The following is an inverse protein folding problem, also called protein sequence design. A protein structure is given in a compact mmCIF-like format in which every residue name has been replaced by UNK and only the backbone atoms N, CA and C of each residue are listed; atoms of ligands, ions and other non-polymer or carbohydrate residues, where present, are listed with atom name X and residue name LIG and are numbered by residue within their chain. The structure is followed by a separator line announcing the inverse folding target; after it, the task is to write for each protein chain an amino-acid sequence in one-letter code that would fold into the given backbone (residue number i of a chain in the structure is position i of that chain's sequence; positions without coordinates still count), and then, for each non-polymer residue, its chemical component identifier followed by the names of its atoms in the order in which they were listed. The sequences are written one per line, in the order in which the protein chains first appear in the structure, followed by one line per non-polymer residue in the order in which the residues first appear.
data_IF_512713233688
#
_entry.id   IF_512713233688
#
_cell.length_a   1.000
_cell.length_b   1.000
_cell.length_c   1.000
_cell.angle_alpha   90.00
_cell.angle_beta   90.00
_cell.angle_gamma   90.00
#
_symmetry.space_group_name_H-M   'P 1'
#
loop_
_entity.id
_entity.type
_entity.pdbx_description
1 polymer ?
#
# COMPACT_ATOMS: atom_id res chain seq x y z
N UNK A 1 -9.56 -0.12 -9.27
CA UNK A 1 -11.34 -0.15 -8.90
C UNK A 1 -12.52 -0.79 -8.69
N UNK A 2 -12.39 -1.56 -10.15
CA UNK A 2 -13.80 -2.69 -10.23
C UNK A 2 -13.91 -4.21 -9.85
N UNK A 3 -12.10 -4.81 -9.45
CA UNK A 3 -12.54 -5.86 -8.83
C UNK A 3 -12.76 -6.20 -7.14
N UNK A 4 -11.83 -4.90 -6.77
CA UNK A 4 -11.73 -5.19 -5.07
C UNK A 4 -13.14 -3.94 -4.39
N UNK A 5 -12.61 -2.78 -4.96
CA UNK A 5 -13.58 -1.77 -4.51
C UNK A 5 -15.03 -1.52 -5.09
N UNK A 6 -14.93 -1.97 -6.11
CA UNK A 6 -16.32 -1.73 -6.80
C UNK A 6 -17.12 -0.78 -7.00
N UNK A 7 -15.91 0.37 -7.43
CA UNK A 7 -16.10 1.89 -7.49
C UNK A 7 -15.81 2.48 -8.25
N UNK A 8 -15.71 3.79 -9.27
CA UNK A 8 -15.57 4.47 -10.33
C UNK A 8 -14.17 4.82 -10.58
N UNK A 9 -13.83 4.36 -11.95
CA UNK A 9 -12.75 4.24 -12.10
C UNK A 9 -11.63 5.20 -12.13
N UNK A 10 -12.37 6.19 -12.48
CA UNK A 10 -11.40 7.41 -12.29
C UNK A 10 -10.92 7.77 -10.55
N UNK A 11 -11.28 7.31 -9.85
CA UNK A 11 -11.11 7.59 -8.45
C UNK A 11 -9.91 7.26 -8.11
N UNK A 12 -8.80 7.72 -7.93
CA UNK A 12 -7.70 7.33 -7.78
C UNK A 12 -7.04 6.90 -6.39
N UNK A 13 -6.05 6.19 -6.21
CA UNK A 13 -5.69 5.51 -4.83
C UNK A 13 -4.42 6.59 -4.60
N UNK A 14 -4.07 6.49 -3.24
CA UNK A 14 -2.88 7.17 -2.37
C UNK A 14 -1.98 6.55 -2.72
N UNK A 15 -0.47 7.14 -2.63
CA UNK A 15 0.76 6.28 -2.61
C UNK A 15 1.07 6.22 -0.92
N UNK A 16 1.83 5.09 -0.69
CA UNK A 16 2.59 5.27 0.69
C UNK A 16 4.37 5.49 -0.16
N UNK A 17 4.90 6.16 0.20
CA UNK A 17 6.17 6.45 -0.12
C UNK A 17 7.41 6.95 1.72
N UNK A 18 8.43 6.43 1.51
CA UNK A 18 8.88 6.62 2.51
C UNK A 18 9.38 8.17 2.36
N UNK A 19 10.05 8.73 3.90
CA UNK A 19 9.92 10.24 3.57
C UNK A 19 11.25 10.70 2.36
N UNK A 20 12.43 9.58 2.97
CA UNK A 20 13.32 9.85 2.29
C UNK A 20 13.49 9.70 0.43
N UNK A 21 12.59 9.36 0.02
CA UNK A 21 11.91 9.09 -1.20
C UNK A 21 10.71 10.34 -2.03
N UNK A 22 10.17 10.77 -1.06
CA UNK A 22 9.44 11.19 -1.09
C UNK A 22 9.54 12.78 -2.00
N UNK A 23 10.25 13.17 -2.26
CA UNK A 23 10.88 14.23 -2.65
C UNK A 23 11.45 13.76 -3.99
N UNK A 24 11.67 12.59 -4.58
CA UNK A 24 12.33 12.58 -5.92
C UNK A 24 11.02 12.06 -7.18
N UNK A 25 9.90 11.78 -6.28
CA UNK A 25 8.77 11.56 -6.83
C UNK A 25 7.49 12.88 -6.89
N UNK A 26 7.65 13.49 -5.87
CA UNK A 26 6.23 14.94 -5.98
C UNK A 26 7.53 16.16 -5.43
N UNK A 27 6.90 16.89 -5.84
CA UNK A 27 7.05 18.38 -5.61
C UNK A 27 6.85 19.04 -4.17
N UNK A 28 7.95 19.57 -3.80
CA UNK A 28 7.82 20.26 -2.60
C UNK A 28 7.42 19.41 -1.07
N UNK A 29 7.19 18.41 -1.45
CA UNK A 29 6.53 17.23 -0.15
C UNK A 29 7.73 17.52 0.87
N UNK A 30 7.30 17.07 1.86
CA UNK A 30 8.30 17.31 3.42
C UNK A 30 7.55 16.31 4.42
N UNK A 31 6.67 16.15 4.91
CA UNK A 31 6.37 15.26 5.29
C UNK A 31 4.49 15.32 5.54
N UNK A 32 4.26 14.02 4.59
CA UNK A 32 2.63 13.84 5.09
C UNK A 32 2.10 12.73 5.28
N UNK A 33 1.78 12.46 6.87
CA UNK A 33 1.73 11.04 7.34
C UNK A 33 0.54 10.50 7.11
N UNK A 34 -0.27 11.61 6.98
CA UNK A 34 -2.22 11.81 6.86
C UNK A 34 -2.52 11.77 5.73
N UNK A 35 -1.96 11.80 4.61
CA UNK A 35 -2.94 11.93 3.35
C UNK A 35 -3.53 12.92 3.24
N UNK A 36 -3.39 13.81 4.10
CA UNK A 36 -4.30 15.20 3.78
C UNK A 36 -4.22 16.13 2.87
N UNK A 37 -2.70 16.11 2.12
CA UNK A 37 -2.19 16.66 0.92
C UNK A 37 -2.63 16.38 -0.45
N UNK A 38 -2.50 16.88 -1.15
CA UNK A 38 -2.40 16.98 -2.43
C UNK A 38 -1.41 17.73 -3.40
N UNK A 39 -0.51 16.72 -3.48
CA UNK A 39 0.97 17.20 -4.18
C UNK A 39 0.80 17.24 -5.67
N UNK A 40 1.53 17.81 -6.04
CA UNK A 40 1.99 17.30 -7.68
C UNK A 40 3.33 16.79 -7.93
N UNK A 41 3.08 15.85 -8.90
CA UNK A 41 3.83 14.39 -9.12
C UNK A 41 4.92 15.43 -10.42
N UNK A 42 5.92 14.60 -9.73
CA UNK A 42 7.34 15.14 -11.11
C UNK A 42 7.18 13.60 -11.95
N UNK A 43 7.72 14.33 -13.53
CA UNK A 43 7.44 13.20 -14.55
C UNK A 43 7.72 11.65 -14.06
N UNK A 44 8.95 11.31 -13.54
CA UNK A 44 9.28 10.51 -12.74
C UNK A 44 8.24 9.41 -11.95
N UNK A 45 7.30 10.22 -11.19
CA UNK A 45 6.25 9.63 -10.90
C UNK A 45 4.89 9.26 -11.98
N UNK A 46 4.79 10.26 -12.89
CA UNK A 46 3.93 10.10 -13.72
C UNK A 46 4.49 8.31 -14.56
N UNK A 47 5.64 8.35 -14.72
CA UNK A 47 6.16 7.04 -15.91
C UNK A 47 6.18 6.05 -15.26
N UNK A 48 6.53 6.13 -13.76
CA UNK A 48 7.11 4.79 -12.81
C UNK A 48 5.85 3.97 -12.13
N UNK A 49 4.87 5.36 -12.01
CA UNK A 49 3.71 4.65 -10.85
C UNK A 49 2.56 5.16 -11.08
N UNK A 50 2.10 5.20 -12.56
CA UNK A 50 1.10 6.24 -13.08
C UNK A 50 -0.48 5.29 -11.96
N UNK A 51 -0.30 4.62 -11.21
CA UNK A 51 -1.46 4.21 -10.53
C UNK A 51 -2.07 5.12 -9.45
N UNK A 52 -1.31 5.77 -8.99
CA UNK A 52 -1.52 6.60 -7.88
C UNK A 52 -1.23 8.41 -8.76
N UNK A 53 -0.93 8.60 -9.70
CA UNK A 53 -1.62 10.04 -10.37
C UNK A 53 -2.28 10.12 -10.59
N UNK A 54 -3.68 11.63 -10.63
CA UNK A 54 -4.61 12.03 -10.80
C UNK A 54 -4.79 12.40 -12.54
N UNK A 55 -5.59 12.26 -12.94
CA UNK A 55 -5.64 12.62 -14.22
C UNK A 55 -5.04 14.24 -14.18
N UNK A 56 -5.20 15.35 -13.52
CA UNK A 56 -4.84 16.45 -13.57
C UNK A 56 -2.91 16.40 -12.98
N UNK A 57 -2.13 15.17 -12.77
CA UNK A 57 -1.19 15.34 -12.32
C UNK A 57 -0.34 15.09 -11.11
N UNK A 58 -1.87 15.01 -10.21
CA UNK A 58 -1.26 15.36 -8.76
C UNK A 58 -1.39 14.19 -7.76
N UNK A 59 -1.57 13.92 -6.70
CA UNK A 59 -1.53 12.74 -5.91
C UNK A 59 -1.69 12.65 -4.63
N UNK A 60 -2.58 12.40 -3.13
CA UNK A 60 -2.99 12.42 -2.75
C UNK A 60 -1.78 11.37 -1.40
N UNK A 61 -0.38 12.16 -0.94
CA UNK A 61 0.68 11.02 -0.50
C UNK A 61 0.73 11.00 0.69
N UNK A 62 1.33 9.40 1.16
CA UNK A 62 1.65 9.61 2.54
C UNK A 62 2.59 9.27 2.62
N UNK A 63 3.79 9.79 3.31
CA UNK A 63 5.53 9.78 3.68
C UNK A 63 5.54 8.78 4.91
N UNK A 64 5.85 7.75 5.14
CA UNK A 64 6.56 6.96 6.19
C UNK A 64 7.74 7.00 6.48
N UNK A 65 7.85 7.56 7.94
CA UNK A 65 9.03 7.43 8.31
C UNK A 65 9.49 6.13 9.29
N UNK A 66 10.85 5.79 9.15
CA UNK A 66 11.06 4.59 9.85
C UNK A 66 11.22 4.75 11.71
N UNK A 67 10.89 6.00 11.95
CA UNK A 67 10.95 6.71 13.44
C UNK A 67 9.11 5.96 13.89
N UNK A 68 8.40 6.38 13.07
CA UNK A 68 6.92 6.28 13.17
C UNK A 68 6.27 4.96 13.40
N UNK A 69 6.61 4.68 12.15
CA UNK A 69 6.24 2.98 11.15
C UNK A 69 7.31 2.16 10.90
N UNK A 70 7.88 1.43 11.33
CA UNK A 70 9.21 0.92 11.20
C UNK A 70 8.70 -0.63 10.20
N UNK A 71 7.73 -0.96 10.75
CA UNK A 71 7.51 -2.29 9.81
C UNK A 71 6.70 -1.87 8.15
N UNK A 72 6.04 -0.61 8.25
CA UNK A 72 5.52 -0.10 6.96
C UNK A 72 6.83 0.07 6.32
N UNK A 73 7.87 1.22 6.82
CA UNK A 73 9.07 1.08 6.44
C UNK A 73 10.07 0.58 5.55
N UNK A 74 10.26 -0.41 6.35
CA UNK A 74 10.72 -2.29 5.91
C UNK A 74 9.83 -2.50 4.85
N UNK A 75 8.58 -2.56 4.96
CA UNK A 75 8.19 -3.54 3.61
C UNK A 75 7.81 -2.25 2.45
N UNK A 76 8.33 -0.79 2.25
CA UNK A 76 8.57 -0.12 1.59
C UNK A 76 9.78 -0.59 0.59
N UNK A 77 10.89 -0.56 1.42
CA UNK A 77 12.33 -0.70 1.34
C UNK A 77 12.23 -2.22 0.53
N UNK A 78 11.91 -3.22 1.57
CA UNK A 78 11.60 -4.23 0.62
C UNK A 78 10.94 -4.66 -0.79
N UNK A 79 9.88 -3.96 -0.62
CA UNK A 79 9.47 -3.42 -2.15
C UNK A 79 10.16 -2.96 -3.39
N UNK A 80 11.15 -1.70 -2.73
CA UNK A 80 11.79 -1.24 -3.89
C UNK A 80 12.84 -2.17 -4.21
N UNK A 81 13.23 -2.90 -3.17
CA UNK A 81 14.83 -3.89 -3.52
C UNK A 81 13.68 -4.78 -4.62
N UNK A 82 12.85 -5.26 -4.98
CA UNK A 82 11.76 -6.28 -5.88
C UNK A 82 11.56 -5.85 -6.93
N UNK A 83 10.97 -3.96 -6.79
CA UNK A 83 10.08 -3.81 -8.21
C UNK A 83 11.38 -2.66 -8.92
N UNK A 84 12.04 -1.55 -7.86
CA UNK A 84 13.13 -0.70 -8.25
C UNK A 84 12.31 0.80 -8.17
N UNK A 85 11.56 0.64 -7.12
CA UNK A 85 9.89 1.73 -6.69
C UNK A 85 9.92 1.35 -5.73
N UNK A 86 9.94 2.58 -4.52
CA UNK A 86 10.00 2.38 -3.18
C UNK A 86 8.49 3.19 -2.44
N UNK A 87 6.73 2.90 -3.82
CA UNK A 87 5.80 3.02 -3.19
C UNK A 87 4.72 1.88 -3.63
N UNK A 88 3.69 1.70 -2.65
CA UNK A 88 2.87 1.05 -2.38
C UNK A 88 1.85 1.40 -2.70
N UNK A 89 0.78 1.72 -3.31
CA UNK A 89 -0.71 1.86 -2.94
C UNK A 89 -1.72 1.65 -1.61
N UNK A 90 -2.03 2.31 -1.54
CA UNK A 90 -2.64 2.83 -0.08
C UNK A 90 -4.20 3.14 -0.56
N UNK A 91 -4.87 2.27 0.43
CA UNK A 91 -6.25 2.36 0.29
C UNK A 91 -7.08 2.19 1.63
N UNK A 92 -7.86 2.22 2.19
CA UNK A 92 -8.96 1.69 3.05
C UNK A 92 -9.25 0.34 2.97
N UNK A 93 -9.04 -0.18 4.24
CA UNK A 93 -9.42 -1.65 4.54
C UNK A 93 -11.10 -2.08 4.91
N UNK A 94 -11.51 -1.67 4.04
CA UNK A 94 -13.39 -1.88 3.56
C UNK A 94 -13.43 -2.91 2.26
N UNK A 95 -15.04 -3.03 2.54
CA UNK A 95 -15.94 -3.27 1.66
C UNK A 95 -16.78 -1.77 1.01
N UNK A 96 -17.06 -1.22 -0.26
CA UNK A 96 -17.93 -0.17 -0.29
C UNK A 96 -18.87 -0.10 0.24
N UNK A 97 -18.61 1.38 1.25
CA UNK A 97 -20.04 1.98 1.71
C UNK A 97 -19.94 1.75 2.95
N UNK A 98 -18.86 0.38 3.74
CA UNK A 98 -18.59 0.04 4.80
C UNK A 98 -17.62 0.98 5.75
N UNK A 99 -17.80 0.95 7.04
CA UNK A 99 -16.43 1.72 7.50
C UNK A 99 -15.20 1.12 7.49
N UNK A 100 -14.19 1.35 7.93
CA UNK A 100 -12.96 0.43 8.24
C UNK A 100 -12.87 -0.94 9.37
N UNK A 101 -12.08 -1.44 9.03
CA UNK A 101 -11.87 -2.96 9.62
C UNK A 101 -11.13 -2.48 10.76
N UNK A 102 -11.80 -2.71 11.95
CA UNK A 102 -11.91 -2.33 13.16
C UNK A 102 -11.38 -3.21 14.33
N UNK A 103 -11.41 -4.79 13.75
CA UNK A 103 -11.27 -6.43 14.58
C UNK A 103 -10.76 -6.74 13.38
N UNK A 104 -10.27 -8.39 14.35
CA UNK A 104 -10.03 -9.59 13.41
C UNK A 104 -10.76 -10.22 12.68
N UNK A 105 -12.23 -10.35 13.32
CA UNK A 105 -12.97 -10.93 12.76
C UNK A 105 -13.76 -10.06 11.06
N UNK A 106 -13.61 -8.73 11.39
CA UNK A 106 -13.96 -7.72 10.53
C UNK A 106 -13.13 -7.84 9.09
N UNK A 107 -11.49 -7.46 9.67
CA UNK A 107 -10.57 -8.01 8.52
C UNK A 107 -10.92 -9.59 7.69
N UNK A 108 -10.54 -10.12 8.54
CA UNK A 108 -11.81 -12.10 7.68
C UNK A 108 -12.43 -11.58 7.41
N UNK A 109 -13.61 -10.76 7.44
CA UNK A 109 -14.83 -11.13 6.99
C UNK A 109 -14.41 -9.93 5.84
N UNK A 110 -13.91 -9.15 5.39
CA UNK A 110 -13.90 -8.11 4.36
C UNK A 110 -12.80 -8.67 3.39
N UNK A 111 -11.65 -9.72 3.97
CA UNK A 111 -10.85 -10.47 3.27
C UNK A 111 -11.72 -11.53 2.21
N UNK A 112 -12.74 -12.36 2.93
CA UNK A 112 -13.61 -13.27 2.15
C UNK A 112 -13.98 -12.45 1.48
N UNK A 113 -14.76 -11.43 1.43
CA UNK A 113 -16.04 -10.64 0.84
C UNK A 113 -15.65 -10.09 -0.51
N UNK A 114 -14.19 -9.75 -0.92
CA UNK A 114 -13.57 -9.06 -1.62
C UNK A 114 -12.84 -9.82 -2.94
N UNK A 115 -12.39 -9.24 -3.67
CA UNK A 115 -11.44 -9.65 -4.59
C UNK A 115 -9.46 -9.87 -4.13
N UNK A 116 -9.20 -9.60 -3.12
CA UNK A 116 -7.75 -9.76 -2.12
C UNK A 116 -7.52 -10.93 -2.25
N UNK A 117 -5.97 -11.29 -2.70
CA UNK A 117 -5.68 -12.25 -2.60
C UNK A 117 -4.90 -12.81 -1.44
N UNK A 118 -3.89 -11.92 -0.62
CA UNK A 118 -3.68 -12.67 0.85
C UNK A 118 -3.80 -11.43 1.62
N UNK A 119 -3.85 -12.15 2.78
CA UNK A 119 -4.17 -11.01 4.36
C UNK A 119 -3.08 -11.24 4.98
N UNK A 120 -2.20 -9.92 5.39
CA UNK A 120 -1.40 -9.58 6.53
C UNK A 120 -1.94 -9.31 7.52
N UNK A 121 -2.37 -10.04 8.81
CA UNK A 121 -2.66 -9.62 10.04
C UNK A 121 -1.47 -9.96 11.33
N UNK A 122 -0.71 -9.20 11.74
CA UNK A 122 0.22 -9.20 12.68
C UNK A 122 1.54 -10.30 12.25
N UNK A 123 1.10 -11.66 12.62
CA UNK A 123 2.28 -12.31 12.07
C UNK A 123 1.57 -13.10 11.46
N UNK A 124 0.26 -13.31 10.73
CA UNK A 124 -0.37 -14.23 10.13
C UNK A 124 -0.20 -14.25 8.59
N UNK A 125 -0.22 -14.81 7.54
CA UNK A 125 0.19 -14.74 6.48
C UNK A 125 -1.71 -15.47 5.76
N UNK A 126 -2.87 -14.95 5.16
CA UNK A 126 -3.61 -15.72 5.07
C UNK A 126 -4.03 -16.03 3.46
N UNK A 127 -4.14 -16.87 2.96
CA UNK A 127 -3.62 -16.78 1.49
C UNK A 127 -5.90 -17.66 1.03
N UNK A 128 -6.17 -17.14 0.02
CA UNK A 128 -7.43 -17.73 -0.42
C UNK A 128 -7.28 -19.18 -1.19
N UNK A 129 -5.67 -18.92 -2.24
CA UNK A 129 -5.92 -20.35 -2.72
C UNK A 129 -5.36 -21.43 -1.69
N UNK A 130 -5.54 -22.54 -2.20
CA UNK A 130 -5.41 -23.70 -1.51
C UNK A 130 -4.22 -23.75 -1.44
N UNK A 131 -3.21 -24.57 -0.20
CA UNK A 131 -1.76 -24.51 -0.10
C UNK A 131 -1.48 -25.49 -0.86
N UNK A 132 -0.95 -25.02 -2.13
CA UNK A 132 -0.18 -25.61 -3.23
C UNK A 132 1.39 -25.55 -2.22
N UNK A 133 1.42 -27.29 -2.45
CA UNK A 133 2.99 -27.82 -1.65
C UNK A 133 3.57 -26.35 -1.04
N UNK A 134 3.56 -26.22 0.35
CA UNK A 134 4.91 -25.41 0.80
C UNK A 134 5.87 -26.05 1.05
N UNK A 135 6.88 -25.88 0.23
CA UNK A 135 8.67 -26.37 0.43
C UNK A 135 8.91 -25.60 1.69
N UNK A 136 9.39 -26.58 2.87
CA UNK A 136 9.68 -26.04 3.52
C UNK A 136 10.98 -24.90 3.92
N UNK A 137 10.35 -23.58 3.74
CA UNK A 137 11.88 -22.46 4.05
C UNK A 137 11.92 -22.74 5.49
N UNK A 138 13.28 -23.01 5.71
CA UNK A 138 14.57 -23.67 7.14
C UNK A 138 13.87 -22.24 7.43
N UNK A 139 13.78 -22.00 8.46
CA UNK A 139 14.04 -21.10 10.25
C UNK A 139 15.69 -21.41 10.16
N UNK A 140 16.10 -20.31 9.97
CA UNK A 140 17.33 -20.05 10.42
C UNK A 140 17.31 -18.19 10.54
N UNK A 141 16.74 -18.21 12.26
CA UNK A 141 16.93 -17.12 12.68
C UNK A 141 17.81 -17.25 14.09
N UNK A 142 18.98 -16.39 13.67
CA UNK A 142 19.98 -15.92 14.05
C UNK A 142 19.83 -14.42 14.39
N UNK A 143 19.96 -13.68 15.40
CA UNK A 143 20.53 -14.12 16.58
C UNK A 143 19.51 -13.29 17.78
#
# INVERSE_FOLDING_TARGET
NKHVKHREEFRPFAPSITVEDADKFFESIKVSPFMLFVIKAKDIAKQKIPAVVHIDGTSRVQTVSKDVNPLYHQLLRAFEAIKGVPVLLNTSFNVDKEPMVNSPKDAIRCFYSTGIDYLVMGNYLISKKSPTSITSISRKVRY
#
